data_IF_757417135956
#
_entry.id   IF_757417135956
#
_cell.length_a   1.000
_cell.length_b   1.000
_cell.length_c   1.000
_cell.angle_alpha   90.00
_cell.angle_beta   90.00
_cell.angle_gamma   90.00
#
_symmetry.space_group_name_H-M   'P 1'
#
loop_
_entity.id
_entity.type
_entity.pdbx_description
1 polymer ?
#
# COMPACT_ATOMS: atom_id res chain seq x y z
N UNK A 1 49.05 4.41 3.93
CA UNK A 1 47.49 4.33 3.44
C UNK A 1 46.78 4.17 2.58
N UNK A 2 47.05 2.64 1.36
CA UNK A 2 46.68 3.05 0.25
C UNK A 2 44.94 3.08 -0.15
N UNK A 3 43.99 3.85 -0.63
CA UNK A 3 42.78 4.04 -0.53
C UNK A 3 42.34 2.80 -1.09
N UNK A 4 41.23 2.31 -0.25
CA UNK A 4 41.09 0.65 -0.96
C UNK A 4 40.35 0.52 -2.29
N UNK A 5 41.00 0.15 -3.35
CA UNK A 5 40.60 0.20 -4.48
C UNK A 5 38.56 -0.87 -4.88
N UNK A 6 38.96 -1.54 -3.61
CA UNK A 6 37.52 -2.05 -3.37
C UNK A 6 36.41 -1.63 -3.46
N UNK A 7 36.27 -0.28 -3.25
CA UNK A 7 35.01 1.01 -3.19
C UNK A 7 34.75 1.14 -4.53
N UNK A 8 35.62 1.04 -5.53
CA UNK A 8 35.10 1.14 -6.90
C UNK A 8 34.71 0.11 -7.30
N UNK A 9 34.01 -0.52 -6.72
CA UNK A 9 33.77 -2.31 -7.38
C UNK A 9 31.99 -1.80 -6.70
N UNK A 10 31.47 -1.04 -5.91
CA UNK A 10 30.15 -1.67 -5.24
C UNK A 10 28.92 -0.12 -5.75
N UNK A 11 29.68 0.44 -6.55
CA UNK A 11 28.21 1.92 -6.33
C UNK A 11 27.82 2.13 -7.78
N UNK A 12 27.72 1.58 -8.51
CA UNK A 12 26.46 1.16 -9.99
C UNK A 12 25.50 0.52 -10.14
N UNK A 13 24.45 0.41 -8.90
CA UNK A 13 23.32 0.05 -9.04
C UNK A 13 22.83 -1.35 -10.29
N UNK A 14 22.75 -2.55 -9.61
CA UNK A 14 21.88 -3.44 -9.56
C UNK A 14 20.43 -2.96 -9.13
N UNK A 15 19.58 -2.59 -10.11
CA UNK A 15 17.79 -2.81 -9.58
C UNK A 15 17.74 -3.57 -10.45
N UNK A 16 17.54 -4.70 -9.12
CA UNK A 16 16.56 -6.00 -9.97
C UNK A 16 17.59 -6.35 -11.55
N UNK A 17 18.69 -6.35 -11.58
CA UNK A 17 19.34 -7.72 -11.93
C UNK A 17 19.65 -7.15 -13.22
N UNK A 18 18.75 -5.69 -14.04
CA UNK A 18 19.19 -5.20 -15.08
C UNK A 18 20.00 -3.65 -15.06
N UNK A 19 21.22 -4.18 -16.21
CA UNK A 19 22.08 -2.87 -16.05
C UNK A 19 21.08 -1.79 -16.46
N UNK A 20 21.10 -0.42 -15.75
CA UNK A 20 20.43 0.34 -15.71
C UNK A 20 20.74 1.33 -17.25
N UNK A 21 22.43 1.08 -17.44
CA UNK A 21 22.59 1.59 -18.91
C UNK A 21 22.69 0.88 -20.33
N UNK A 22 21.90 1.25 -21.22
CA UNK A 22 22.20 0.59 -22.48
C UNK A 22 23.20 0.69 -23.16
N UNK A 23 24.15 1.63 -23.21
CA UNK A 23 25.62 1.42 -23.58
C UNK A 23 26.75 1.75 -22.52
N UNK A 24 27.51 1.48 -22.44
CA UNK A 24 28.86 1.44 -21.42
C UNK A 24 29.31 2.96 -21.22
N UNK A 25 29.07 3.49 -20.11
CA UNK A 25 29.43 5.33 -19.91
C UNK A 25 30.64 5.28 -19.82
N UNK A 26 31.26 6.48 -20.33
CA UNK A 26 32.59 7.05 -20.29
C UNK A 26 33.75 6.64 -19.26
N UNK A 27 32.88 6.61 -18.15
CA UNK A 27 33.80 6.48 -16.94
C UNK A 27 34.24 4.76 -16.67
N UNK A 28 33.73 4.06 -17.68
CA UNK A 28 34.01 2.72 -17.45
C UNK A 28 35.29 2.32 -18.16
N UNK A 29 36.02 1.32 -17.52
CA UNK A 29 37.33 1.06 -18.53
C UNK A 29 36.64 0.56 -19.54
N UNK A 30 37.22 0.43 -21.14
CA UNK A 30 37.04 -0.91 -21.92
C UNK A 30 37.45 -1.99 -21.77
N UNK A 31 36.77 -3.60 -21.69
CA UNK A 31 36.90 -4.57 -21.39
C UNK A 31 38.00 -4.92 -21.74
N UNK A 32 39.06 -6.09 -21.35
CA UNK A 32 40.25 -6.32 -21.32
C UNK A 32 40.57 -7.06 -23.05
N UNK A 33 39.36 -7.84 -23.68
CA UNK A 33 39.64 -8.73 -24.60
C UNK A 33 39.85 -7.18 -26.03
N UNK A 34 39.52 -5.84 -25.49
CA UNK A 34 39.63 -4.63 -26.20
C UNK A 34 40.33 -3.85 -26.06
N UNK A 35 41.20 -4.17 -24.90
CA UNK A 35 42.44 -2.96 -25.21
C UNK A 35 43.29 -2.46 -25.90
N UNK A 36 43.62 -4.05 -26.79
CA UNK A 36 45.16 -4.20 -27.47
C UNK A 36 44.42 -4.42 -28.90
N UNK A 37 42.99 -4.88 -28.96
CA UNK A 37 42.17 -4.75 -30.16
C UNK A 37 42.42 -4.14 -31.35
N UNK A 38 42.90 -3.63 -32.12
CA UNK A 38 42.96 -2.90 -33.16
C UNK A 38 41.78 -3.55 -34.21
N UNK A 39 41.29 -2.82 -34.81
CA UNK A 39 40.26 -2.89 -36.38
C UNK A 39 40.94 -2.78 -37.16
N UNK A 40 41.60 -3.80 -38.05
CA UNK A 40 42.39 -3.76 -39.60
C UNK A 40 41.20 -3.40 -40.24
N UNK A 41 41.85 -3.03 -41.44
CA UNK A 41 41.06 -2.19 -42.56
C UNK A 41 40.14 -3.77 -43.26
N UNK A 42 39.42 -3.74 -44.32
CA UNK A 42 38.97 -4.78 -45.36
C UNK A 42 39.69 -4.66 -46.24
N UNK A 43 40.06 -5.40 -46.90
CA UNK A 43 40.50 -5.19 -48.41
C UNK A 43 39.58 -4.45 -49.62
N UNK A 44 39.64 -3.92 -50.15
CA UNK A 44 38.58 -3.20 -50.99
C UNK A 44 39.04 -3.25 -52.61
N UNK A 45 37.93 -4.01 -53.02
CA UNK A 45 38.31 -3.78 -54.95
C UNK A 45 38.04 -2.48 -54.92
N UNK A 46 39.32 -2.26 -55.95
CA UNK A 46 39.64 -0.62 -56.41
C UNK A 46 38.61 -0.32 -57.33
N UNK A 47 38.12 -1.08 -58.11
CA UNK A 47 36.89 -0.82 -59.38
C UNK A 47 35.72 -0.41 -58.51
N UNK A 48 35.31 -1.44 -57.60
CA UNK A 48 33.81 -1.02 -56.61
C UNK A 48 34.37 -0.04 -55.79
N UNK A 49 35.19 0.38 -55.37
CA UNK A 49 35.60 2.06 -54.14
C UNK A 49 35.54 2.86 -55.29
N UNK A 50 35.81 3.30 -56.77
CA UNK A 50 36.01 4.32 -57.55
C UNK A 50 34.26 4.67 -57.89
N UNK A 51 33.33 3.69 -57.67
CA UNK A 51 31.99 3.29 -58.44
C UNK A 51 31.36 4.00 -57.46
N UNK A 52 31.70 3.50 -56.42
CA UNK A 52 30.97 3.62 -54.90
C UNK A 52 31.12 5.74 -54.54
N UNK A 53 32.58 5.72 -54.74
CA UNK A 53 32.84 6.82 -54.55
C UNK A 53 32.30 7.86 -55.81
N UNK A 54 31.88 7.67 -56.37
CA UNK A 54 31.16 8.40 -57.77
C UNK A 54 29.67 8.70 -57.19
N UNK A 55 28.97 7.51 -57.02
CA UNK A 55 27.47 7.12 -56.76
C UNK A 55 27.26 8.03 -55.87
N UNK A 56 28.45 7.89 -54.43
CA UNK A 56 27.94 8.15 -53.15
C UNK A 56 28.27 9.93 -53.25
N UNK A 57 28.57 10.35 -54.02
CA UNK A 57 29.26 12.13 -54.52
C UNK A 57 27.85 12.65 -55.07
N UNK A 58 27.36 11.82 -55.80
CA UNK A 58 26.20 12.24 -56.54
C UNK A 58 24.83 12.39 -56.18
N UNK A 59 24.10 11.12 -55.33
CA UNK A 59 23.73 11.05 -54.43
C UNK A 59 23.43 12.01 -53.65
N UNK A 60 24.42 12.76 -52.68
CA UNK A 60 24.50 13.35 -52.10
C UNK A 60 24.28 14.45 -52.13
N UNK A 61 24.69 14.95 -53.47
CA UNK A 61 24.16 16.59 -54.33
C UNK A 61 23.32 16.28 -54.62
N UNK A 62 22.08 15.27 -55.06
CA UNK A 62 20.84 15.07 -55.26
C UNK A 62 20.18 15.01 -54.14
N UNK A 63 20.28 14.48 -53.31
CA UNK A 63 19.78 14.48 -51.29
C UNK A 63 19.84 16.26 -51.41
N UNK A 64 21.02 16.69 -51.21
CA UNK A 64 21.13 18.34 -50.34
C UNK A 64 20.12 19.05 -51.39
N UNK A 65 20.16 18.86 -52.52
CA UNK A 65 18.97 19.86 -53.41
C UNK A 65 17.47 19.04 -53.13
N UNK A 66 17.25 18.45 -52.77
CA UNK A 66 15.99 17.98 -52.23
C UNK A 66 15.42 18.33 -50.86
N UNK A 67 16.82 18.36 -49.73
CA UNK A 67 16.99 18.94 -48.86
C UNK A 67 16.50 20.75 -48.43
N UNK A 68 17.29 21.41 -49.57
CA UNK A 68 17.03 22.97 -49.79
C UNK A 68 15.89 23.06 -50.13
N UNK A 69 15.28 22.48 -51.32
CA UNK A 69 14.24 22.76 -51.79
C UNK A 69 12.83 22.45 -50.39
N UNK A 70 13.19 21.79 -49.74
CA UNK A 70 12.17 21.78 -49.30
C UNK A 70 12.31 22.27 -47.43
N UNK A 71 13.38 22.90 -47.62
CA UNK A 71 13.89 23.99 -46.39
C UNK A 71 13.02 25.33 -47.21
N UNK A 72 13.40 25.62 -48.25
CA UNK A 72 13.10 27.11 -49.47
C UNK A 72 10.92 26.52 -49.03
N UNK A 73 10.64 25.62 -49.09
CA UNK A 73 9.08 25.53 -48.95
C UNK A 73 8.43 26.01 -47.50
N UNK A 74 9.61 25.43 -46.74
CA UNK A 74 8.81 25.82 -45.08
C UNK A 74 9.08 27.12 -45.01
N UNK A 75 10.15 27.92 -45.07
CA UNK A 75 10.39 29.23 -45.30
C UNK A 75 9.48 29.89 -45.55
N UNK A 76 8.94 29.34 -47.36
CA UNK A 76 7.81 30.06 -47.46
C UNK A 76 6.72 30.00 -47.20
N UNK A 77 6.58 28.93 -46.73
CA UNK A 77 5.17 28.70 -46.00
C UNK A 77 4.78 29.32 -44.68
N UNK A 78 6.22 29.41 -43.81
CA UNK A 78 5.98 30.03 -42.29
C UNK A 78 5.79 31.25 -42.31
N UNK A 79 6.73 32.20 -43.14
CA UNK A 79 6.14 33.46 -43.55
C UNK A 79 4.80 34.12 -43.98
N UNK A 80 3.83 32.96 -44.68
CA UNK A 80 2.45 33.06 -45.27
C UNK A 80 1.72 32.53 -44.49
N UNK A 81 1.71 31.61 -43.38
CA UNK A 81 1.47 31.25 -42.42
C UNK A 81 1.30 32.28 -41.34
N UNK A 82 2.09 33.54 -41.02
CA UNK A 82 1.53 34.58 -40.14
C UNK A 82 0.06 34.43 -40.16
N UNK A 83 -0.65 34.06 -39.57
CA UNK A 83 -1.72 33.86 -38.65
C UNK A 83 -3.27 34.27 -39.22
N UNK A 84 -3.99 33.73 -39.81
CA UNK A 84 -5.45 33.86 -39.82
C UNK A 84 -5.85 33.57 -38.25
N UNK A 85 -5.54 32.68 -37.95
CA UNK A 85 -5.82 31.95 -36.95
C UNK A 85 -4.81 33.08 -35.26
N UNK A 86 -4.33 33.92 -35.14
CA UNK A 86 -4.25 34.60 -34.09
C UNK A 86 -4.78 34.71 -33.52
N UNK A 87 -5.23 33.79 -32.15
CA UNK A 87 -5.98 33.91 -31.29
C UNK A 87 -5.65 35.05 -30.74
N UNK A 88 -6.47 35.86 -30.62
CA UNK A 88 -6.60 37.35 -29.27
C UNK A 88 -6.80 37.05 -28.36
N UNK A 89 -6.18 35.97 -27.18
CA UNK A 89 -5.57 36.20 -26.08
C UNK A 89 -6.76 37.02 -24.74
N UNK A 90 -7.14 38.02 -25.66
CA UNK A 90 -7.40 39.37 -25.02
C UNK A 90 -9.13 39.72 -24.36
N UNK A 91 -9.67 38.26 -24.91
CA UNK A 91 -10.92 38.44 -25.45
C UNK A 91 -11.74 37.09 -24.90
N UNK A 92 -11.25 36.92 -23.49
CA UNK A 92 -11.88 35.37 -23.14
C UNK A 92 -13.76 36.51 -23.27
N UNK A 93 -14.32 35.63 -24.09
CA UNK A 93 -16.17 35.85 -23.93
C UNK A 93 -16.45 36.53 -22.36
N UNK A 94 -16.90 37.48 -22.06
CA UNK A 94 -17.29 37.62 -20.52
C UNK A 94 -18.86 36.62 -20.22
N UNK A 95 -19.33 37.23 -21.40
CA UNK A 95 -20.69 35.69 -20.83
C UNK A 95 -20.16 34.92 -20.57
N UNK A 96 -19.01 34.22 -20.95
CA UNK A 96 -18.94 32.25 -21.26
C UNK A 96 -18.34 32.56 -19.56
N UNK A 97 -17.50 33.50 -19.38
CA UNK A 97 -17.51 33.38 -17.69
C UNK A 97 -18.57 33.51 -16.64
N UNK A 98 -19.16 34.34 -17.01
CA UNK A 98 -20.54 34.72 -16.36
C UNK A 98 -21.24 33.80 -16.19
N UNK A 99 -21.38 32.90 -16.95
CA UNK A 99 -22.26 31.47 -17.36
C UNK A 99 -21.42 30.32 -16.26
N UNK A 100 -20.01 30.32 -16.49
CA UNK A 100 -19.21 29.24 -15.50
C UNK A 100 -19.58 29.63 -14.19
N UNK A 101 -19.03 31.12 -13.68
CA UNK A 101 -19.69 31.99 -12.00
C UNK A 101 -21.12 31.29 -11.75
N UNK A 102 -22.08 31.29 -12.35
CA UNK A 102 -23.01 31.12 -12.09
C UNK A 102 -23.49 29.43 -11.69
N UNK A 103 -23.02 28.47 -12.58
CA UNK A 103 -22.61 26.91 -13.03
C UNK A 103 -22.18 26.72 -11.02
N UNK A 104 -20.60 27.66 -10.95
CA UNK A 104 -19.45 27.03 -10.06
C UNK A 104 -20.85 27.49 -8.71
N UNK A 105 -21.39 28.23 -8.69
CA UNK A 105 -22.08 29.42 -7.66
C UNK A 105 -23.47 27.93 -7.36
N UNK A 106 -23.81 27.70 -8.58
CA UNK A 106 -24.82 26.84 -8.16
C UNK A 106 -24.55 24.96 -7.85
N UNK A 107 -23.21 24.58 -7.94
CA UNK A 107 -22.50 23.69 -7.78
C UNK A 107 -22.07 23.58 -6.24
N UNK A 108 -21.64 25.23 -5.99
CA UNK A 108 -21.49 24.70 -4.21
C UNK A 108 -22.39 24.98 -3.24
N UNK A 109 -23.76 25.19 -3.90
CA UNK A 109 -24.69 25.21 -2.94
C UNK A 109 -25.21 23.55 -2.71
N UNK A 110 -25.11 23.07 -3.95
CA UNK A 110 -25.68 21.67 -4.30
C UNK A 110 -24.66 20.76 -3.20
N UNK A 111 -23.07 20.92 -3.30
CA UNK A 111 -22.07 20.51 -2.51
C UNK A 111 -22.21 21.30 -1.00
N UNK A 112 -22.57 22.01 -0.55
CA UNK A 112 -22.58 21.93 1.11
C UNK A 112 -23.98 21.97 1.30
N UNK A 113 -25.24 21.56 0.86
CA UNK A 113 -26.41 20.95 0.86
C UNK A 113 -25.93 19.08 1.06
N UNK A 114 -25.50 18.52 0.56
CA UNK A 114 -24.70 17.26 0.54
C UNK A 114 -23.71 17.18 2.13
N UNK A 115 -22.58 17.78 1.52
CA UNK A 115 -21.96 17.56 2.94
C UNK A 115 -22.84 17.46 4.49
N UNK A 116 -23.77 19.07 4.44
CA UNK A 116 -24.44 18.72 5.49
C UNK A 116 -25.02 17.72 6.16
N UNK A 117 -25.89 16.84 5.12
CA UNK A 117 -27.02 15.71 5.23
C UNK A 117 -25.70 14.66 5.63
N UNK A 118 -24.15 14.24 4.77
CA UNK A 118 -23.73 13.29 5.06
C UNK A 118 -23.34 13.58 6.52
N UNK A 119 -22.35 14.95 7.24
CA UNK A 119 -21.91 15.31 8.41
C UNK A 119 -23.73 14.78 9.16
N UNK A 120 -24.61 15.15 9.03
CA UNK A 120 -25.76 14.72 10.10
C UNK A 120 -26.02 13.57 10.05
N UNK A 121 -25.83 12.39 9.00
CA UNK A 121 -25.86 11.10 9.19
C UNK A 121 -24.82 10.53 10.01
N UNK A 122 -23.70 11.16 9.81
CA UNK A 122 -22.34 10.25 10.08
C UNK A 122 -22.48 10.67 12.19
N UNK A 123 -22.50 11.50 12.36
CA UNK A 123 -22.93 12.32 13.48
C UNK A 123 -23.75 11.36 13.87
N UNK A 124 -25.04 11.10 13.61
CA UNK A 124 -26.37 10.61 14.06
C UNK A 124 -26.07 8.80 14.33
N UNK A 125 -24.92 8.54 13.06
CA UNK A 125 -24.60 6.80 13.27
C UNK A 125 -23.49 7.04 14.44
N UNK A 126 -22.72 7.98 14.53
CA UNK A 126 -21.75 7.94 15.85
C UNK A 126 -22.26 7.70 17.22
N UNK A 127 -23.32 9.02 17.06
CA UNK A 127 -24.22 9.13 18.76
C UNK A 127 -24.61 7.41 18.96
N UNK A 128 -25.60 6.94 17.79
CA UNK A 128 -26.15 5.38 17.92
C UNK A 128 -24.96 4.03 18.89
N UNK A 129 -23.56 4.57 17.76
CA UNK A 129 -22.69 3.64 18.31
C UNK A 129 -22.06 3.89 19.82
N UNK A 130 -22.18 4.78 20.13
CA UNK A 130 -21.59 5.47 21.33
C UNK A 130 -22.73 5.00 22.47
N UNK A 131 -23.62 5.07 22.40
CA UNK A 131 -24.84 4.80 22.96
C UNK A 131 -24.91 3.17 23.30
N UNK A 132 -24.55 2.36 22.53
CA UNK A 132 -24.12 1.09 22.28
C UNK A 132 -23.14 0.72 23.37
N UNK A 133 -22.11 1.33 22.94
CA UNK A 133 -20.97 1.13 23.47
C UNK A 133 -20.77 1.60 25.32
N UNK A 134 -21.55 2.18 24.89
CA UNK A 134 -22.04 2.66 26.62
C UNK A 134 -23.07 1.72 27.53
N UNK A 135 -23.59 1.55 26.80
CA UNK A 135 -24.90 0.48 27.46
C UNK A 135 -24.11 -1.35 27.18
N UNK A 136 -23.50 -1.67 26.90
CA UNK A 136 -22.03 -3.05 26.86
C UNK A 136 -21.28 -2.16 27.74
N UNK A 137 -20.79 -1.33 28.34
CA UNK A 137 -19.81 -0.59 29.57
C UNK A 137 -20.63 -0.92 30.90
N UNK A 138 -21.90 -0.63 30.84
CA UNK A 138 -22.69 -0.16 31.70
C UNK A 138 -22.57 -1.60 32.38
N UNK A 139 -23.10 -2.99 31.31
CA UNK A 139 -23.43 -4.28 31.26
C UNK A 139 -22.09 -5.04 31.94
N UNK A 140 -21.14 -4.57 31.32
CA UNK A 140 -19.81 -4.98 31.53
C UNK A 140 -19.34 -5.39 33.33
N UNK A 141 -19.59 -3.63 33.55
CA UNK A 141 -18.74 -3.73 34.81
C UNK A 141 -20.12 -3.80 35.63
N UNK A 142 -21.32 -4.04 35.14
CA UNK A 142 -22.30 -4.96 36.44
C UNK A 142 -21.89 -6.22 36.29
N UNK A 143 -21.58 -6.84 35.07
CA UNK A 143 -21.24 -7.80 35.60
C UNK A 143 -19.84 -8.59 36.65
N UNK A 144 -18.91 -7.48 36.10
CA UNK A 144 -17.63 -7.53 37.08
C UNK A 144 -17.85 -7.02 38.75
N UNK A 145 -18.71 -6.47 38.76
CA UNK A 145 -18.96 -5.99 40.49
C UNK A 145 -20.17 -7.26 40.94
N UNK A 146 -20.62 -7.98 40.10
CA UNK A 146 -21.31 -9.12 40.78
C UNK A 146 -20.33 -9.99 40.94
N UNK A 147 -19.18 -10.54 40.25
CA UNK A 147 -18.11 -11.65 40.24
C UNK A 147 -17.16 -11.07 41.30
N UNK A 148 -17.22 -9.85 41.51
CA UNK A 148 -16.32 -9.98 42.73
C UNK A 148 -17.05 -10.33 44.05
N UNK A 149 -18.41 -9.05 44.26
CA UNK A 149 -18.75 -9.62 45.34
C UNK A 149 -19.62 -11.31 45.30
N UNK A 150 -19.42 -12.03 44.55
CA UNK A 150 -19.24 -13.14 44.85
C UNK A 150 -18.28 -14.13 45.33
N UNK A 151 -16.96 -13.42 44.79
CA UNK A 151 -15.65 -13.67 44.90
C UNK A 151 -15.77 -13.00 46.64
N UNK A 152 -15.81 -12.05 46.60
CA UNK A 152 -15.79 -12.08 48.49
C UNK A 152 -16.16 -12.59 49.30
N UNK A 153 -17.52 -13.50 49.08
CA UNK A 153 -18.54 -14.33 49.82
C UNK A 153 -18.06 -15.66 49.96
N UNK A 154 -17.45 -16.30 48.40
CA UNK A 154 -16.32 -17.35 48.14
C UNK A 154 -15.07 -17.53 49.30
N UNK A 155 -14.21 -16.04 49.44
CA UNK A 155 -12.81 -15.64 50.18
C UNK A 155 -13.11 -16.69 51.54
N UNK A 156 -14.48 -16.11 52.65
CA UNK A 156 -14.35 -16.88 53.73
C UNK A 156 -14.22 -18.35 53.72
N UNK A 157 -14.36 -19.03 52.42
CA UNK A 157 -14.37 -20.05 52.93
C UNK A 157 -12.99 -20.97 52.35
N UNK A 158 -11.97 -19.57 51.87
CA UNK A 158 -10.42 -20.09 52.19
C UNK A 158 -9.56 -20.25 52.74
N UNK A 159 -8.75 -21.55 52.92
CA UNK A 159 -8.03 -21.98 53.88
C UNK A 159 -6.63 -20.97 53.88
N UNK A 160 -6.85 -20.46 55.41
CA UNK A 160 -5.73 -19.50 55.58
C UNK A 160 -4.07 -20.19 56.36
N UNK A 161 -3.31 -19.41 56.64
CA UNK A 161 -2.61 -20.50 57.56
C UNK A 161 -3.27 -20.36 58.81
N UNK A 162 -3.76 -19.25 59.46
CA UNK A 162 -4.54 -19.29 60.62
C UNK A 162 -5.49 -20.79 60.98
N UNK A 163 -6.17 -21.11 59.85
CA UNK A 163 -7.09 -21.74 60.09
C UNK A 163 -6.86 -23.05 59.19
N UNK A 164 -5.74 -23.36 58.99
CA UNK A 164 -5.17 -25.24 58.49
C UNK A 164 -5.82 -26.18 59.37
N UNK A 165 -5.53 -25.81 60.72
CA UNK A 165 -5.60 -27.09 61.84
C UNK A 165 -7.06 -27.41 61.60
N UNK A 166 -8.10 -26.47 61.86
CA UNK A 166 -9.29 -26.66 62.05
C UNK A 166 -10.06 -27.21 60.96
N UNK A 167 -9.67 -26.99 59.67
CA UNK A 167 -10.17 -27.56 58.24
C UNK A 167 -9.56 -28.76 58.12
N UNK A 168 -8.48 -29.12 58.29
CA UNK A 168 -7.79 -30.81 58.39
C UNK A 168 -8.75 -31.81 59.17
N UNK A 169 -8.90 -30.81 60.59
CA UNK A 169 -10.37 -31.83 61.03
C UNK A 169 -11.45 -32.01 60.81
N UNK A 170 -12.27 -30.98 60.39
CA UNK A 170 -13.14 -31.27 59.92
C UNK A 170 -13.02 -32.08 58.46
N UNK A 171 -12.46 -31.88 57.52
CA UNK A 171 -12.16 -32.96 56.04
C UNK A 171 -12.05 -34.18 56.83
N UNK A 172 -11.29 -34.25 57.81
CA UNK A 172 -10.79 -35.70 58.71
C UNK A 172 -12.14 -36.30 59.01
N UNK A 173 -13.33 -35.38 59.61
CA UNK A 173 -14.83 -35.94 60.22
C UNK A 173 -15.57 -36.25 59.35
N UNK A 174 -15.62 -35.36 58.33
CA UNK A 174 -16.76 -35.13 57.22
C UNK A 174 -16.63 -36.53 56.24
N UNK A 175 -18.00 -36.51 55.74
CA UNK A 175 -18.35 -38.12 55.11
C UNK A 175 -17.21 -37.73 53.35
N UNK A 176 -16.63 -38.96 52.72
CA UNK A 176 -16.06 -38.65 51.50
C UNK A 176 -17.02 -38.36 50.33
N UNK A 177 -16.40 -36.97 49.93
CA UNK A 177 -17.15 -36.15 49.05
C UNK A 177 -17.08 -36.92 47.76
N UNK A 178 -18.02 -37.46 47.07
CA UNK A 178 -17.69 -38.29 45.75
C UNK A 178 -18.08 -37.48 44.95
N UNK A 179 -16.83 -37.11 43.85
CA UNK A 179 -16.89 -36.49 42.43
C UNK A 179 -17.42 -37.24 41.26
N UNK A 180 -17.87 -38.61 41.60
CA UNK A 180 -17.81 -39.46 40.55
C UNK A 180 -19.94 -39.56 40.09
N UNK A 181 -19.97 -39.34 38.87
CA UNK A 181 -21.11 -39.64 38.23
C UNK A 181 -21.11 -39.90 36.92
N UNK A 182 -21.72 -40.50 36.30
CA UNK A 182 -22.41 -40.89 35.17
C UNK A 182 -22.98 -40.08 34.19
N UNK A 183 -23.21 -40.12 33.11
CA UNK A 183 -23.81 -39.47 32.31
C UNK A 183 -24.88 -40.25 31.28
N UNK A 184 -25.85 -40.39 31.58
CA UNK A 184 -26.72 -41.03 30.30
C UNK A 184 -26.39 -40.60 28.91
N UNK A 185 -27.14 -41.57 28.06
CA UNK A 185 -27.44 -41.34 26.92
C UNK A 185 -28.24 -40.31 26.27
N UNK A 186 -29.16 -39.68 27.15
CA UNK A 186 -29.98 -38.85 27.55
C UNK A 186 -29.24 -37.80 28.30
N UNK A 187 -28.11 -37.42 28.44
CA UNK A 187 -27.22 -36.24 28.89
C UNK A 187 -28.04 -36.56 30.56
N UNK A 188 -28.52 -37.17 30.87
CA UNK A 188 -28.88 -36.77 32.54
C UNK A 188 -27.91 -37.52 33.14
N UNK A 189 -27.45 -36.72 34.10
CA UNK A 189 -26.55 -36.74 35.09
C UNK A 189 -26.70 -37.99 36.29
N UNK A 190 -26.20 -39.09 36.61
CA UNK A 190 -26.71 -39.92 37.33
C UNK A 190 -25.69 -40.23 38.70
N UNK A 191 -25.92 -39.99 39.80
CA UNK A 191 -24.63 -39.85 41.08
C UNK A 191 -25.38 -41.16 41.71
N UNK A 192 -23.65 -41.88 42.17
CA UNK A 192 -23.88 -43.36 42.92
C UNK A 192 -24.68 -43.23 44.23
N UNK A 193 -25.13 -43.94 44.36
CA UNK A 193 -25.95 -44.00 46.18
C UNK A 193 -24.74 -44.27 46.63
N UNK A 194 -25.11 -42.99 48.50
CA UNK A 194 -24.34 -43.63 49.25
C UNK A 194 -24.20 -44.48 49.92
N UNK A 195 -23.40 -45.19 50.19
CA UNK A 195 -23.89 -46.82 51.25
C UNK A 195 -24.28 -46.38 52.49
N UNK A 196 -25.11 -45.49 52.84
CA UNK A 196 -25.22 -45.52 54.40
C UNK A 196 -27.17 -44.51 55.01
N UNK A 197 -27.83 -45.24 53.79
CA UNK A 197 -29.31 -44.65 54.81
C UNK A 197 -30.37 -45.95 54.09
N UNK A 198 -30.65 -46.73 55.67
CA UNK A 198 -31.71 -47.94 55.85
C UNK A 198 -32.74 -48.12 54.67
N UNK A 199 -33.09 -48.76 54.41
CA UNK A 199 -34.03 -49.28 52.85
C UNK A 199 -35.90 -49.41 53.72
N UNK A 200 -36.41 -48.14 53.13
CA UNK A 200 -37.95 -48.86 53.62
C UNK A 200 -38.02 -50.12 53.16
#
# INVERSE_FOLDING_TARGET
LVPDMASARLALLKREGRPIFRRNPRIFPPAKSKLLRVREPRVRDPVETELLNKWWSDYRRQMAAIVDALRYCFESKGDRDSDPYRVNEKVFDEELIAINERWNAQTKLAREHYYFEDFNRKIAKLLEKREKYDAEAVKRMEALRAKTLSMEGQCKGIVTRENIDERLEEIMSSPIVQFNYAVSERGTIVHPKSSGDPPL
#
